data_IF_065286295861
#
_entry.id   IF_065286295861
#
_cell.length_a   1.000
_cell.length_b   1.000
_cell.length_c   1.000
_cell.angle_alpha   90.00
_cell.angle_beta   90.00
_cell.angle_gamma   90.00
#
_symmetry.space_group_name_H-M   'P 1'
#
loop_
_entity.id
_entity.type
_entity.pdbx_description
1 polymer ?
#
# COMPACT_ATOMS: atom_id res chain seq x y z
N UNK A 1 -14.24 -6.08 23.54
CA UNK A 1 -13.49 -6.97 22.79
C UNK A 1 -12.89 -8.06 23.02
N UNK A 2 -13.49 -9.19 21.89
CA UNK A 2 -12.78 -10.92 21.96
C UNK A 2 -11.15 -10.72 21.00
N UNK A 3 -10.37 -10.76 22.64
CA UNK A 3 -8.73 -10.64 21.90
C UNK A 3 -8.72 -11.81 20.77
N UNK A 4 -9.24 -12.95 20.80
CA UNK A 4 -9.48 -14.07 19.97
C UNK A 4 -9.31 -13.64 18.31
N UNK A 5 -10.65 -13.00 18.36
CA UNK A 5 -11.26 -12.51 17.26
C UNK A 5 -10.43 -11.36 16.64
N UNK A 6 -9.80 -10.47 17.64
CA UNK A 6 -8.73 -9.35 16.82
C UNK A 6 -7.60 -9.92 16.15
N UNK A 7 -6.91 -10.96 16.96
CA UNK A 7 -5.59 -11.34 17.10
C UNK A 7 -6.09 -11.84 15.36
N UNK A 8 -7.01 -12.79 15.34
CA UNK A 8 -7.49 -13.82 14.02
C UNK A 8 -7.58 -12.70 12.82
N UNK A 9 -7.95 -12.02 12.86
CA UNK A 9 -8.26 -10.72 11.87
C UNK A 9 -6.64 -9.91 11.75
N UNK A 10 -6.19 -9.50 12.54
CA UNK A 10 -5.07 -9.29 12.26
C UNK A 10 -3.81 -10.19 11.60
N UNK A 11 -4.25 -11.31 11.96
CA UNK A 11 -3.13 -12.42 11.19
C UNK A 11 -3.53 -12.70 9.97
N UNK A 12 -4.87 -12.25 9.74
CA UNK A 12 -5.55 -12.43 8.51
C UNK A 12 -5.01 -10.78 7.27
N UNK A 13 -4.96 -9.73 7.75
CA UNK A 13 -4.69 -8.40 7.23
C UNK A 13 -2.85 -8.36 7.34
N UNK A 14 -2.21 -9.02 7.99
CA UNK A 14 -0.75 -8.96 8.07
C UNK A 14 -0.27 -10.08 7.07
N UNK A 15 -0.77 -10.84 7.09
CA UNK A 15 -0.13 -12.33 6.52
C UNK A 15 -1.29 -12.63 5.10
N UNK A 16 -2.08 -12.27 5.03
CA UNK A 16 -2.88 -12.32 3.87
C UNK A 16 -1.95 -12.33 2.52
N UNK A 17 -1.60 -11.33 2.22
CA UNK A 17 -0.71 -11.62 0.94
C UNK A 17 0.67 -12.69 1.01
N UNK A 18 1.33 -13.18 1.92
CA UNK A 18 2.24 -13.55 1.68
C UNK A 18 1.41 -15.13 1.33
N UNK A 19 0.41 -15.36 2.46
CA UNK A 19 -0.79 -16.83 2.07
C UNK A 19 -1.08 -16.55 0.64
N UNK A 20 -1.50 -15.64 0.30
CA UNK A 20 -2.00 -15.62 -1.32
C UNK A 20 -0.57 -15.65 -2.59
N UNK A 21 0.27 -15.02 -1.88
CA UNK A 21 1.83 -15.47 -2.83
C UNK A 21 1.84 -16.90 -2.97
N UNK A 22 1.81 -17.31 -1.47
CA UNK A 22 2.10 -19.04 -1.67
C UNK A 22 1.33 -20.04 -2.34
N UNK A 23 -0.07 -19.48 -1.62
CA UNK A 23 -0.84 -20.05 -2.75
C UNK A 23 -0.92 -20.56 -4.60
N UNK A 24 -0.46 -18.77 -5.04
CA UNK A 24 -0.13 -19.11 -6.00
C UNK A 24 0.71 -19.67 -6.79
N UNK A 25 1.94 -19.89 -5.95
CA UNK A 25 3.23 -20.41 -6.06
C UNK A 25 2.84 -22.30 -6.11
N UNK A 26 2.25 -22.92 -4.75
CA UNK A 26 1.67 -24.37 -5.16
C UNK A 26 0.72 -24.36 -6.06
N UNK A 27 -0.20 -23.59 -6.70
CA UNK A 27 -0.94 -23.63 -7.82
C UNK A 27 0.07 -23.54 -8.97
N UNK A 28 1.12 -23.61 -9.07
CA UNK A 28 1.78 -23.07 -10.60
C UNK A 28 1.29 -21.91 -11.25
N UNK A 29 0.91 -20.84 -10.53
CA UNK A 29 0.08 -19.57 -11.38
C UNK A 29 2.05 -18.77 -11.35
N UNK A 30 1.46 -18.11 -12.80
CA UNK A 30 2.67 -17.05 -13.02
C UNK A 30 2.68 -15.92 -12.55
N UNK A 31 4.02 -15.76 -11.72
CA UNK A 31 4.57 -14.31 -11.11
C UNK A 31 4.46 -12.80 -11.69
N UNK A 32 4.47 -13.03 -13.08
CA UNK A 32 4.61 -11.64 -13.51
C UNK A 32 3.08 -11.72 -14.67
N UNK A 33 3.06 -10.33 -15.35
CA UNK A 33 1.97 -10.15 -15.76
C UNK A 33 1.07 -9.37 -14.52
N UNK A 34 -0.26 -9.72 -14.84
CA UNK A 34 -1.38 -9.07 -14.11
C UNK A 34 -2.19 -9.71 -13.48
N UNK A 35 -1.70 -10.78 -13.58
CA UNK A 35 -2.45 -12.27 -12.87
C UNK A 35 -2.60 -11.80 -11.03
N UNK A 36 -1.12 -11.68 -10.70
CA UNK A 36 -0.60 -11.44 -9.71
C UNK A 36 -1.35 -10.33 -8.49
N UNK A 37 -1.68 -9.40 -9.70
CA UNK A 37 -2.49 -8.35 -8.90
C UNK A 37 -3.78 -8.47 -8.71
N UNK A 38 -4.58 -9.40 -9.46
CA UNK A 38 -5.97 -9.95 -9.56
C UNK A 38 -5.89 -10.96 -8.25
N UNK A 39 -4.86 -11.71 -7.92
CA UNK A 39 -5.30 -12.60 -6.31
C UNK A 39 -4.77 -11.60 -5.70
N UNK A 40 -4.08 -10.54 -5.54
CA UNK A 40 -4.36 -9.51 -4.42
C UNK A 40 -5.87 -9.04 -3.71
N UNK A 41 -6.63 -9.19 -4.47
CA UNK A 41 -7.91 -8.91 -4.25
C UNK A 41 -8.47 -9.75 -3.08
N UNK A 42 -8.16 -10.99 -3.19
CA UNK A 42 -8.24 -11.78 -2.23
C UNK A 42 -8.12 -11.08 -0.45
N UNK A 43 -7.13 -10.29 -0.58
CA UNK A 43 -6.76 -10.29 0.92
C UNK A 43 -7.25 -9.09 1.57
N UNK A 44 -8.31 -7.56 0.82
CA UNK A 44 -9.17 -6.63 1.21
C UNK A 44 -10.76 -7.59 1.16
N UNK A 45 -10.97 -8.48 0.15
CA UNK A 45 -12.24 -9.18 0.29
C UNK A 45 -12.16 -10.17 1.58
N UNK A 46 -11.29 -10.66 1.82
CA UNK A 46 -11.19 -11.62 3.20
C UNK A 46 -11.36 -10.62 4.11
N UNK A 47 -10.88 -9.47 4.57
CA UNK A 47 -10.85 -8.54 5.23
C UNK A 47 -11.62 -7.82 5.71
N UNK A 48 -12.54 -7.26 4.50
CA UNK A 48 -13.78 -7.30 4.73
C UNK A 48 -14.92 -7.91 5.04
N UNK A 49 -14.93 -9.57 4.50
CA UNK A 49 -15.83 -10.30 4.80
C UNK A 49 -15.79 -10.85 6.23
N UNK A 50 -14.15 -10.54 6.92
CA UNK A 50 -13.58 -10.84 7.69
C UNK A 50 -14.73 -10.06 9.21
N UNK A 51 -14.75 -8.46 8.74
CA UNK A 51 -15.23 -7.33 9.28
C UNK A 51 -16.55 -7.37 9.36
N UNK A 52 -17.40 -7.74 8.39
CA UNK A 52 -18.54 -7.76 8.36
C UNK A 52 -19.39 -8.78 9.03
N UNK A 53 -18.76 -10.26 8.75
CA UNK A 53 -19.94 -11.31 9.16
C UNK A 53 -19.12 -12.00 10.59
N UNK A 54 -17.75 -11.56 10.87
CA UNK A 54 -17.15 -11.86 12.05
C UNK A 54 -16.98 -11.20 13.09
N UNK A 55 -16.86 -10.30 13.08
CA UNK A 55 -17.06 -8.86 14.03
C UNK A 55 -18.14 -8.29 14.18
N UNK A 56 -18.89 -8.23 13.06
CA UNK A 56 -20.04 -8.09 13.25
C UNK A 56 -20.12 -6.09 13.00
N UNK A 57 -18.77 -5.49 12.53
CA UNK A 57 -18.98 -4.36 12.26
C UNK A 57 -19.36 -3.37 10.91
N UNK A 58 -19.42 -2.17 10.59
CA UNK A 58 -19.65 -2.12 9.86
C UNK A 58 -18.11 -1.38 9.37
N UNK A 59 -18.35 -1.41 7.65
CA UNK A 59 -16.80 -1.36 6.90
C UNK A 59 -16.24 0.19 7.62
N UNK A 60 -17.39 1.44 7.77
CA UNK A 60 -16.56 2.34 8.36
C UNK A 60 -15.62 2.56 9.73
N UNK A 61 -15.87 1.46 10.52
CA UNK A 61 -14.77 0.74 11.40
C UNK A 61 -13.40 0.57 10.64
N UNK A 62 -13.14 0.13 9.62
CA UNK A 62 -11.81 0.08 8.85
C UNK A 62 -11.34 1.48 7.99
N UNK A 63 -12.28 2.25 8.11
CA UNK A 63 -11.89 3.43 7.53
C UNK A 63 -13.01 4.15 6.37
N UNK A 64 -13.80 3.14 6.00
CA UNK A 64 -14.45 2.91 4.44
C UNK A 64 -15.71 4.28 4.84
N UNK A 65 -15.05 5.70 4.99
CA UNK A 65 -15.80 6.66 4.94
C UNK A 65 -15.55 8.15 4.19
N UNK A 66 -16.15 8.37 3.41
CA UNK A 66 -16.12 9.89 2.18
C UNK A 66 -17.18 10.82 3.06
N UNK A 67 -16.49 11.79 3.64
CA UNK A 67 -17.53 13.10 3.92
C UNK A 67 -17.83 14.15 2.89
N UNK A 68 -17.89 13.25 1.39
CA UNK A 68 -18.45 13.99 0.40
C UNK A 68 -17.21 14.07 -0.63
N UNK A 69 -17.54 14.70 -2.03
CA UNK A 69 -16.92 14.99 -3.47
C UNK A 69 -15.64 15.87 -3.27
N UNK A 70 -15.97 16.86 -2.83
CA UNK A 70 -15.17 18.27 -2.19
C UNK A 70 -13.67 17.75 -1.37
N UNK A 71 -14.48 17.50 -0.04
CA UNK A 71 -13.16 17.49 0.83
C UNK A 71 -12.85 15.83 0.65
N UNK A 72 -13.18 15.12 -0.46
CA UNK A 72 -12.23 13.41 -0.65
C UNK A 72 -11.38 14.80 -1.98
N UNK A 73 -11.45 15.30 -2.86
CA UNK A 73 -10.55 15.60 -3.50
C UNK A 73 -9.53 16.82 -3.17
N UNK A 74 -9.75 17.41 -2.10
CA UNK A 74 -9.25 18.57 -1.28
C UNK A 74 -8.11 17.63 -0.75
N UNK A 75 -8.42 16.73 0.23
CA UNK A 75 -7.08 15.69 1.33
C UNK A 75 -6.35 15.37 -0.16
N UNK A 76 -7.06 14.21 -1.01
CA UNK A 76 -6.20 13.56 -2.09
C UNK A 76 -5.76 14.70 -2.80
N UNK A 77 -5.61 15.62 -3.34
CA UNK A 77 -4.40 17.01 -3.95
C UNK A 77 -3.40 17.31 -2.82
N UNK A 78 -4.03 17.45 -1.44
CA UNK A 78 -3.43 17.72 -0.10
C UNK A 78 -2.35 16.42 0.15
N UNK A 79 -3.05 15.45 0.13
CA UNK A 79 -2.19 14.12 0.82
C UNK A 79 -1.12 13.89 -0.75
N UNK A 80 -1.57 14.06 -1.86
CA UNK A 80 -0.45 13.51 -3.27
C UNK A 80 0.71 14.89 -3.35
N UNK A 81 0.31 16.18 -2.77
CA UNK A 81 1.26 17.27 -3.14
C UNK A 81 2.52 17.20 -2.22
N UNK A 82 1.57 16.45 -0.67
CA UNK A 82 2.54 16.09 0.71
C UNK A 82 3.73 14.78 0.10
N UNK A 83 3.10 13.50 -0.54
CA UNK A 83 3.61 12.75 -0.98
C UNK A 83 4.61 12.76 -2.04
N UNK A 84 4.36 13.80 -3.58
CA UNK A 84 5.36 14.09 -4.10
C UNK A 84 6.57 15.03 -3.88
N UNK A 85 5.95 16.31 -2.57
CA UNK A 85 6.73 16.84 -2.49
C UNK A 85 7.89 17.00 -1.13
N UNK A 86 7.00 15.64 -0.22
CA UNK A 86 8.39 14.86 0.57
C UNK A 86 9.42 13.66 0.06
N UNK A 87 8.88 13.27 -1.36
CA UNK A 87 9.76 12.59 -2.43
C UNK A 87 10.90 13.09 -2.25
N UNK A 88 10.89 14.82 -3.24
CA UNK A 88 11.82 15.89 -3.61
C UNK A 88 12.39 15.80 -2.34
N UNK A 89 11.81 16.07 -1.32
CA UNK A 89 13.14 16.81 -0.17
C UNK A 89 14.48 15.02 0.19
N UNK A 90 13.43 14.44 0.39
CA UNK A 90 14.02 13.13 0.55
C UNK A 90 14.93 12.39 -0.29
N UNK A 91 15.30 13.11 -1.82
CA UNK A 91 16.38 12.62 -2.88
C UNK A 91 17.47 12.71 -2.40
N UNK A 92 18.03 13.62 -1.73
CA UNK A 92 19.47 13.79 -1.42
C UNK A 92 19.71 12.98 -0.03
N UNK A 93 18.90 12.66 0.91
CA UNK A 93 19.14 11.79 1.83
C UNK A 93 19.60 10.27 1.04
N UNK A 94 18.67 10.02 0.33
CA UNK A 94 18.97 8.62 -0.36
C UNK A 94 20.30 8.38 -1.41
N UNK A 95 20.46 9.56 -2.13
CA UNK A 95 22.04 10.09 -2.56
C UNK A 95 23.15 9.59 -1.69
N UNK A 96 22.94 10.19 -0.62
CA UNK A 96 23.99 10.31 0.74
C UNK A 96 24.04 8.89 1.03
N UNK A 97 23.18 7.99 1.10
CA UNK A 97 22.71 6.67 1.67
C UNK A 97 23.30 5.72 0.28
N UNK A 98 24.05 6.34 -0.72
CA UNK A 98 24.22 5.18 -1.87
C UNK A 98 23.16 4.56 -2.42
N UNK A 99 22.02 4.94 -2.29
CA UNK A 99 20.45 4.31 -2.43
C UNK A 99 19.37 4.57 -3.38
N UNK A 100 19.96 5.13 -4.28
CA UNK A 100 19.23 6.29 -5.18
C UNK A 100 18.18 5.63 -5.74
N UNK A 101 19.33 4.36 -6.70
CA UNK A 101 18.67 3.52 -7.62
C UNK A 101 17.61 2.37 -7.73
N UNK A 102 17.75 2.14 -5.64
CA UNK A 102 17.01 0.38 -5.29
C UNK A 102 15.72 0.45 -5.73
N UNK A 103 14.73 1.89 -5.21
CA UNK A 103 13.56 1.93 -6.08
C UNK A 103 13.66 1.89 -7.72
N UNK A 104 13.99 2.65 -8.37
CA UNK A 104 14.22 2.30 -10.13
C UNK A 104 14.13 0.79 -10.20
N UNK A 105 14.96 0.14 -9.62
CA UNK A 105 15.53 -1.29 -9.85
C UNK A 105 14.48 -1.81 -9.26
N UNK A 106 13.67 -2.04 -8.40
CA UNK A 106 12.54 -2.41 -8.26
C UNK A 106 11.46 -2.16 -9.25
N UNK A 107 11.24 -1.14 -9.57
CA UNK A 107 10.25 -0.80 -11.04
C UNK A 107 10.65 -0.98 -11.95
N UNK A 108 11.89 -1.63 -12.20
CA UNK A 108 11.99 -2.39 -14.16
C UNK A 108 11.67 -3.77 -13.75
N UNK A 109 10.85 -4.41 -13.19
CA UNK A 109 9.81 -5.54 -13.30
C UNK A 109 8.82 -4.87 -14.08
N UNK A 110 8.41 -3.76 -13.81
CA UNK A 110 6.91 -3.10 -14.57
C UNK A 110 7.10 -2.42 -15.77
N UNK A 111 8.45 -2.27 -16.11
CA UNK A 111 8.71 -1.89 -17.62
C UNK A 111 8.19 -2.38 -18.81
N UNK A 112 7.93 -2.13 -19.90
CA UNK A 112 7.63 -2.66 -21.14
C UNK A 112 6.32 -2.76 -21.45
N UNK A 113 5.23 -2.43 -20.59
CA UNK A 113 4.04 -2.61 -20.01
C UNK A 113 3.29 -1.49 -21.00
N UNK A 114 2.02 -1.62 -21.10
CA UNK A 114 1.30 -0.45 -21.62
C UNK A 114 0.69 0.51 -20.44
N UNK A 115 0.66 1.66 -20.92
CA UNK A 115 -0.03 2.34 -19.84
C UNK A 115 -1.21 2.16 -18.68
N UNK A 116 -1.75 1.40 -19.45
CA UNK A 116 -3.35 0.48 -19.26
C UNK A 116 -2.75 -0.14 -17.93
N UNK A 117 -1.72 -1.18 -18.39
CA UNK A 117 -1.72 -2.08 -17.41
C UNK A 117 -0.89 -1.81 -16.08
N UNK A 118 0.07 -0.43 -16.67
CA UNK A 118 0.54 0.22 -15.30
C UNK A 118 -0.40 1.12 -14.47
N UNK A 119 -1.64 1.33 -14.70
CA UNK A 119 -2.42 1.78 -13.72
C UNK A 119 -3.54 1.12 -13.37
N UNK A 120 -3.42 -0.15 -13.94
CA UNK A 120 -4.39 -1.62 -13.03
C UNK A 120 -3.36 -1.78 -12.02
N UNK A 121 -2.06 -1.81 -12.44
CA UNK A 121 -1.34 -2.17 -11.46
C UNK A 121 -1.47 -1.20 -10.35
N UNK A 122 -1.22 0.34 -10.45
CA UNK A 122 -0.49 1.22 -9.44
C UNK A 122 -2.72 0.99 -8.59
N UNK A 123 -3.30 1.05 -9.55
CA UNK A 123 -4.76 1.02 -8.93
C UNK A 123 -5.14 0.05 -7.66
N UNK A 124 -4.62 -1.37 -8.41
CA UNK A 124 -4.21 -2.47 -7.72
C UNK A 124 -3.79 -2.56 -6.63
N UNK A 125 -2.44 -2.01 -6.36
CA UNK A 125 -1.83 -1.61 -5.42
C UNK A 125 -2.30 -0.75 -4.33
N UNK A 126 -2.88 0.34 -4.78
CA UNK A 126 -3.22 1.38 -4.01
C UNK A 126 -4.93 1.27 -3.33
N UNK A 127 -5.41 0.29 -3.91
CA UNK A 127 -6.72 -0.49 -2.97
C UNK A 127 -6.40 -1.31 -2.01
N UNK A 128 -5.60 -2.30 -2.75
CA UNK A 128 -5.79 -3.97 -1.99
C UNK A 128 -4.68 -3.50 -0.86
N UNK A 129 -3.47 -2.90 -0.72
CA UNK A 129 -3.10 -2.71 -0.08
C UNK A 129 -3.47 -2.10 1.40
N UNK A 130 -4.16 -0.99 0.84
CA UNK A 130 -4.66 0.19 2.35
C UNK A 130 -5.78 -0.64 3.19
N UNK A 131 -6.68 -1.27 2.61
CA UNK A 131 -7.70 -2.39 3.48
C UNK A 131 -6.84 -3.11 5.08
N UNK A 132 -5.63 -3.64 4.49
CA UNK A 132 -5.25 -4.76 5.73
C UNK A 132 -4.60 -3.45 6.80
N UNK A 133 -3.25 -2.75 5.65
CA UNK A 133 -2.67 -2.40 6.41
C UNK A 133 -3.03 -0.77 7.20
N UNK A 134 -3.43 0.00 6.65
CA UNK A 134 -4.06 1.68 7.05
C UNK A 134 -5.55 0.86 7.51
N UNK A 135 -6.59 0.43 7.31
CA UNK A 135 -8.12 0.19 7.50
C UNK A 135 -7.89 -0.94 8.50
N UNK A 136 -7.76 -1.82 8.31
CA UNK A 136 -7.75 -2.96 9.49
C UNK A 136 -7.02 -2.83 10.51
N UNK A 137 -5.44 -3.01 10.21
CA UNK A 137 -4.07 -3.21 11.30
C UNK A 137 -3.92 -1.58 12.09
N UNK A 138 -4.51 -0.67 11.76
CA UNK A 138 -4.19 0.33 12.39
C UNK A 138 -5.66 0.54 13.23
N UNK A 139 -6.92 0.86 13.01
CA UNK A 139 -8.30 0.66 14.07
C UNK A 139 -7.97 -0.75 15.24
N UNK A 140 -7.54 -1.78 14.60
CA UNK A 140 -7.61 -2.82 15.76
C UNK A 140 -6.03 -2.59 16.61
N UNK A 141 -5.08 -2.26 16.30
CA UNK A 141 -3.68 -2.44 17.15
C UNK A 141 -4.74 -0.87 17.73
N UNK A 142 -4.83 0.14 17.11
CA UNK A 142 -5.02 1.26 18.36
C UNK A 142 -6.34 0.86 19.09
N UNK A 143 -7.73 -0.25 19.08
CA UNK A 143 -8.55 -0.37 20.10
C UNK A 143 -7.78 -1.56 20.78
N UNK A 144 -6.73 -2.38 20.39
CA UNK A 144 -6.37 -3.08 21.51
C UNK A 144 -5.17 -2.11 22.92
N UNK A 145 -4.23 -1.47 22.03
CA UNK A 145 -3.15 -1.10 22.52
C UNK A 145 -3.92 0.66 23.59
N UNK A 146 -4.84 1.39 22.94
CA UNK A 146 -5.51 2.93 22.64
C UNK A 146 -4.14 4.14 22.20
N UNK A 147 -3.53 3.34 21.11
CA UNK A 147 -2.33 4.30 20.98
C UNK A 147 -2.51 4.03 19.18
N UNK A 148 -3.10 5.07 18.94
CA UNK A 148 -3.21 4.93 17.02
C UNK A 148 -1.94 5.19 16.50
N UNK A 149 -0.62 5.64 17.28
CA UNK A 149 0.76 6.19 17.46
C UNK A 149 1.32 4.49 16.98
N UNK A 150 1.44 3.85 17.94
CA UNK A 150 2.27 2.54 18.08
C UNK A 150 1.52 1.60 16.79
N UNK A 151 0.19 2.13 16.88
CA UNK A 151 -0.56 1.18 15.92
C UNK A 151 -0.09 1.48 14.01
N UNK A 152 0.25 2.76 14.49
CA UNK A 152 1.18 3.04 12.96
C UNK A 152 2.28 2.71 12.38
N UNK A 153 2.54 2.91 13.75
CA UNK A 153 4.04 1.89 13.41
C UNK A 153 4.10 0.36 13.48
N UNK A 154 2.98 -0.07 14.13
CA UNK A 154 3.47 -1.89 13.92
C UNK A 154 2.80 -1.98 12.20
N UNK A 155 2.14 -1.00 11.84
CA UNK A 155 1.52 -1.24 10.72
C UNK A 155 2.53 -0.98 9.66
N UNK A 156 3.31 0.32 9.64
CA UNK A 156 4.79 0.83 9.17
C UNK A 156 5.64 -0.25 8.39
N UNK A 157 6.01 -1.30 9.92
CA UNK A 157 7.07 -2.06 9.50
C UNK A 157 6.75 -3.53 9.11
N UNK A 158 5.06 -3.88 9.59
CA UNK A 158 4.56 -5.10 8.88
C UNK A 158 4.35 -4.84 7.75
N UNK A 159 3.65 -3.66 6.78
CA UNK A 159 4.14 -3.48 5.37
C UNK A 159 5.63 -2.91 4.93
N UNK A 160 6.48 -2.85 5.18
CA UNK A 160 7.93 -2.83 4.62
C UNK A 160 8.43 -3.92 4.76
N UNK A 161 8.29 -4.82 5.97
CA UNK A 161 8.52 -5.86 5.57
C UNK A 161 8.17 -7.26 4.37
N UNK A 162 6.72 -6.71 4.91
CA UNK A 162 5.95 -7.45 3.06
C UNK A 162 6.54 -7.18 1.84
N UNK A 163 7.14 -6.01 2.08
CA UNK A 163 7.62 -5.75 0.74
C UNK A 163 9.27 -5.86 0.32
N UNK A 164 9.63 -6.84 1.17
CA UNK A 164 11.20 -7.29 0.94
C UNK A 164 11.04 -8.73 0.38
N UNK A 165 11.35 -9.13 -0.56
CA UNK A 165 11.34 -10.02 -1.42
C UNK A 165 12.06 -9.76 -2.95
N UNK A 166 11.35 -10.49 -4.12
CA UNK A 166 11.97 -10.84 -5.03
C UNK A 166 11.99 -9.95 -6.34
N UNK A 167 10.96 -8.73 -5.81
CA UNK A 167 11.37 -7.38 -6.77
C UNK A 167 11.86 -6.55 -6.46
N UNK A 168 11.42 -6.16 -4.35
CA UNK A 168 12.62 -4.81 -3.47
C UNK A 168 13.28 -5.39 -2.84
N UNK A 169 14.48 -4.71 -2.85
CA UNK A 169 15.57 -5.07 -2.34
C UNK A 169 15.32 -4.29 -0.38
N UNK A 170 16.56 -4.65 0.36
CA UNK A 170 15.76 -3.73 1.97
C UNK A 170 15.61 -2.19 1.55
N UNK A 171 16.81 -1.59 0.85
CA UNK A 171 16.80 -0.49 0.14
C UNK A 171 15.92 0.47 -0.23
N UNK A 172 15.21 -1.04 -1.39
CA UNK A 172 13.93 0.04 -1.42
C UNK A 172 12.80 0.05 -0.51
N UNK A 173 12.81 -1.30 0.44
CA UNK A 173 11.71 -1.02 1.19
C UNK A 173 12.13 0.06 2.45
N UNK A 174 13.27 0.12 2.77
CA UNK A 174 13.55 1.35 3.26
C UNK A 174 12.98 2.87 2.70
N UNK A 175 13.54 3.02 1.29
CA UNK A 175 12.67 4.43 0.95
C UNK A 175 10.98 4.27 0.86
N UNK A 176 10.80 3.34 1.05
CA UNK A 176 9.09 2.90 0.76
C UNK A 176 8.72 3.45 2.17
N UNK A 177 9.44 3.69 3.02
CA UNK A 177 8.92 4.53 4.77
C UNK A 177 8.43 5.66 4.33
N UNK A 178 9.30 6.44 3.21
CA UNK A 178 8.75 7.80 3.52
C UNK A 178 7.21 7.74 2.60
N UNK A 179 6.58 7.09 1.76
CA UNK A 179 5.50 7.31 1.32
C UNK A 179 4.37 6.52 2.08
N UNK A 180 4.93 5.21 3.06
CA UNK A 180 4.49 4.64 3.94
C UNK A 180 3.55 5.65 5.01
N UNK A 181 4.84 6.47 5.18
CA UNK A 181 4.74 7.61 6.50
C UNK A 181 4.11 8.53 6.41
N UNK A 182 3.91 9.22 5.28
CA UNK A 182 3.01 9.94 4.64
C UNK A 182 1.22 9.45 4.42
N UNK A 183 0.98 8.19 4.05
CA UNK A 183 -0.64 7.38 4.04
C UNK A 183 -0.46 7.36 4.98
N UNK A 184 0.31 6.64 6.38
CA UNK A 184 -0.15 6.64 7.90
C UNK A 184 -0.82 8.24 8.60
N UNK A 185 -0.18 9.24 7.97
CA UNK A 185 0.30 10.74 8.89
C UNK A 185 -1.52 11.12 7.97
N UNK A 186 -1.81 10.64 6.64
CA UNK A 186 -3.02 11.00 5.64
C UNK A 186 -4.15 10.54 6.54
N UNK A 187 -3.90 8.92 6.92
CA UNK A 187 -4.99 7.98 7.62
C UNK A 187 -5.38 8.69 8.79
N UNK A 188 -4.20 8.75 9.77
CA UNK A 188 -4.45 9.83 10.86
C UNK A 188 -5.65 10.98 10.78
N UNK A 189 -5.16 11.85 9.75
CA UNK A 189 -5.50 12.98 9.47
C UNK A 189 -7.15 12.75 9.05
N UNK A 190 -7.66 12.39 8.38
CA UNK A 190 -8.21 11.88 7.39
C UNK A 190 -9.76 10.78 8.01
N UNK A 191 -9.02 9.78 8.51
CA UNK A 191 -9.75 8.66 8.76
C UNK A 191 -10.65 8.18 7.82
N UNK A 192 -10.33 8.42 6.56
CA UNK A 192 -10.71 8.12 4.98
C UNK A 192 -9.81 7.00 4.55
N UNK A 193 -10.34 5.94 4.34
CA UNK A 193 -9.88 4.57 3.31
C UNK A 193 -9.87 5.26 2.17
N UNK A 194 -10.88 5.51 1.44
CA UNK A 194 -10.57 5.93 0.14
C UNK A 194 -9.67 6.95 -0.26
N UNK A 195 -9.43 8.33 0.72
CA UNK A 195 -8.08 9.15 0.30
C UNK A 195 -7.07 8.78 0.39
N UNK A 196 -6.75 7.91 1.61
CA UNK A 196 -5.71 7.18 1.23
C UNK A 196 -5.50 6.48 0.15
N UNK A 197 -5.96 5.70 -0.75
CA UNK A 197 -6.18 4.57 -1.56
C UNK A 197 -5.66 5.67 -2.67
N UNK A 198 -6.58 7.18 -2.90
CA UNK A 198 -6.35 7.54 -4.36
C UNK A 198 -5.43 7.94 -3.94
N UNK A 199 -4.30 8.48 -3.44
CA UNK A 199 -2.93 9.25 -2.52
C UNK A 199 -2.03 7.91 -3.09
N UNK A 200 -2.39 6.80 -2.57
CA UNK A 200 -1.38 5.91 -3.21
C UNK A 200 -1.54 5.55 -4.31
N UNK A 201 -2.66 4.59 -4.99
CA UNK A 201 -2.71 4.90 -6.16
C UNK A 201 -1.78 5.81 -7.33
N UNK A 202 -2.69 7.00 -6.91
CA UNK A 202 -1.98 8.26 -7.85
C UNK A 202 0.05 8.15 -7.78
N UNK A 203 0.14 7.96 -6.56
CA UNK A 203 1.53 7.99 -6.49
C UNK A 203 2.37 6.68 -7.04
N UNK A 204 1.78 5.38 -7.14
CA UNK A 204 2.20 4.82 -7.75
C UNK A 204 2.15 4.72 -9.33
N UNK A 205 1.08 5.57 -10.11
CA UNK A 205 0.89 5.56 -10.76
C UNK A 205 1.68 6.75 -12.21
N UNK A 206 2.25 7.83 -11.13
CA UNK A 206 3.30 8.90 -11.17
C UNK A 206 4.86 8.34 -11.64
N UNK A 207 5.27 7.22 -10.54
CA UNK A 207 6.52 6.78 -10.14
C UNK A 207 6.72 5.43 -11.22
N UNK A 208 5.63 4.77 -11.75
CA UNK A 208 5.82 3.59 -12.46
C UNK A 208 5.70 4.32 -14.02
N UNK A 209 4.94 5.20 -14.27
CA UNK A 209 5.10 5.92 -15.73
C UNK A 209 6.28 7.06 -15.78
N UNK A 210 6.95 7.41 -14.64
CA UNK A 210 8.42 8.34 -15.14
C UNK A 210 9.22 7.00 -15.08
N UNK A 211 8.75 5.88 -14.05
CA UNK A 211 10.46 4.82 -14.89
C UNK A 211 10.13 4.04 -16.01
N UNK A 212 8.95 4.08 -16.61
CA UNK A 212 8.75 2.97 -17.72
C UNK A 212 9.85 4.12 -19.08
N UNK A 213 9.15 5.89 -18.82
CA UNK A 213 9.41 6.76 -20.10
C UNK A 213 11.43 6.73 -19.61
N UNK A 214 11.97 6.30 -18.29
CA UNK A 214 13.37 6.37 -18.34
C UNK A 214 13.88 5.27 -19.17
N UNK A 215 13.14 4.10 -18.94
CA UNK A 215 13.84 2.82 -19.38
C UNK A 215 13.56 2.79 -20.89
N UNK A 216 12.82 3.70 -21.48
CA UNK A 216 12.87 3.77 -23.52
C UNK A 216 14.70 4.29 -23.55
N UNK A 217 14.93 3.40 -24.24
CA UNK A 217 16.46 4.28 -25.04
C UNK A 217 16.30 4.82 -26.04
N UNK A 218 17.36 6.35 -26.30
CA UNK A 218 16.58 7.20 -26.88
C UNK A 218 16.66 6.92 -27.90
N UNK A 219 15.53 6.78 -28.91
CA UNK A 219 14.99 6.64 -30.11
C UNK A 219 15.41 7.96 -31.04
N UNK A 220 16.48 7.94 -31.49
CA UNK A 220 17.39 8.71 -31.83
C UNK A 220 17.25 8.32 -33.66
#
# INVERSE_FOLDING_TARGET
MDWVVVLGGLALSLGGFEAVSRLQDRLGRPSDGLEPHVWKWLVPAAVAGYVLAVEGRPLSSIGWTVAGPLPFAYHTAVGLAAMLGSALLFSPLWEALGTADAMRDGMAAFTDRSVAELLVVAGTAGVTEEVPYRGYAVERVTALTGSPLLAAAVSLVAFLAAHVGEHWSRAAAVQMAQPTVVLLALYLWTHSLPVVMAVHALNDAVGLLLADRAGEPDSA
#
